data_IF_375156684265
#
_entry.id   IF_375156684265
#
_cell.length_a   1.000
_cell.length_b   1.000
_cell.length_c   1.000
_cell.angle_alpha   90.00
_cell.angle_beta   90.00
_cell.angle_gamma   90.00
#
_symmetry.space_group_name_H-M   'P 1'
#
loop_
_entity.id
_entity.type
_entity.pdbx_description
1 polymer ?
#
# COMPACT_ATOMS: atom_id res chain seq x y z
N UNK A 1 22.45 2.24 3.34
CA UNK A 1 22.09 1.07 3.07
C UNK A 1 21.25 0.68 3.08
N UNK A 2 20.20 0.85 4.16
CA UNK A 2 18.27 0.73 4.33
C UNK A 2 17.80 1.00 3.38
N UNK A 3 17.91 2.61 3.22
CA UNK A 3 16.76 3.39 2.13
C UNK A 3 16.64 2.27 0.60
N UNK A 4 17.55 2.53 -0.10
CA UNK A 4 17.83 1.48 -1.37
C UNK A 4 17.06 0.10 -1.04
N UNK A 5 17.24 -0.55 0.10
CA UNK A 5 16.27 -1.91 0.20
C UNK A 5 14.94 -1.13 0.23
N UNK A 6 14.46 -0.72 1.05
CA UNK A 6 13.77 -0.35 1.56
C UNK A 6 12.71 0.64 0.22
N UNK A 7 13.29 1.49 -0.56
CA UNK A 7 12.22 1.38 -2.03
C UNK A 7 12.60 0.41 -3.15
N UNK A 8 13.12 -0.81 -3.09
CA UNK A 8 12.79 -2.07 -4.04
C UNK A 8 11.77 -2.72 -3.02
N UNK A 9 11.85 -2.71 -1.80
CA UNK A 9 10.54 -3.61 -0.87
C UNK A 9 9.22 -2.70 -1.24
N UNK A 10 9.43 -1.30 -1.16
CA UNK A 10 7.92 -0.15 -1.84
C UNK A 10 7.52 -0.48 -3.06
N UNK A 11 8.67 -0.15 -4.49
CA UNK A 11 8.37 -1.09 -5.78
C UNK A 11 7.46 -1.91 -6.05
N UNK A 12 8.23 -3.42 -5.04
CA UNK A 12 7.81 -4.64 -5.67
C UNK A 12 5.97 -5.03 -4.54
N UNK A 13 6.21 -4.32 -3.88
CA UNK A 13 5.24 -4.35 -3.32
C UNK A 13 3.58 -3.60 -4.03
N UNK A 14 4.23 -2.34 -4.36
CA UNK A 14 3.58 -1.35 -5.39
C UNK A 14 3.11 -2.05 -6.54
N UNK A 15 4.14 -2.60 -7.35
CA UNK A 15 3.85 -3.66 -8.55
C UNK A 15 2.81 -5.07 -8.08
N UNK A 16 2.79 -5.62 -7.10
CA UNK A 16 2.41 -6.94 -6.56
C UNK A 16 0.41 -6.10 -6.11
N UNK A 17 -0.06 -4.99 -5.71
CA UNK A 17 -1.07 -4.05 -5.21
C UNK A 17 -1.28 -4.14 -6.55
N UNK A 18 -0.66 -3.57 -7.54
CA UNK A 18 -1.24 -3.25 -8.92
C UNK A 18 -1.21 -4.18 -9.66
N UNK A 19 -0.95 -4.95 -9.53
CA UNK A 19 -0.95 -6.87 -10.51
C UNK A 19 -2.18 -6.88 -9.45
N UNK A 20 -2.65 -7.02 -8.27
CA UNK A 20 -3.62 -7.67 -7.74
C UNK A 20 -4.90 -6.92 -8.22
N UNK A 21 -4.78 -5.54 -8.42
CA UNK A 21 -6.03 -4.83 -8.61
C UNK A 21 -6.66 -5.17 -10.22
N UNK A 22 -5.59 -5.14 -10.99
CA UNK A 22 -5.74 -5.58 -12.40
C UNK A 22 -6.59 -7.31 -12.15
N UNK A 23 -6.10 -8.23 -11.38
CA UNK A 23 -6.74 -9.49 -11.81
C UNK A 23 -8.47 -9.31 -11.06
N UNK A 24 -8.07 -8.43 -10.07
CA UNK A 24 -9.94 -8.35 -9.36
C UNK A 24 -10.95 -7.52 -10.31
N UNK A 25 -9.83 -6.27 -11.26
CA UNK A 25 -11.07 -5.62 -11.75
C UNK A 25 -10.13 -5.56 -13.31
N UNK A 26 -10.71 -6.60 -13.76
CA UNK A 26 -9.94 -6.48 -15.51
C UNK A 26 -9.76 -4.95 -15.92
N UNK A 27 -9.11 -4.17 -16.67
CA UNK A 27 -9.03 -3.40 -17.03
C UNK A 27 -9.66 -3.83 -18.80
N UNK A 28 -10.36 -3.21 -19.47
CA UNK A 28 -10.92 -3.15 -20.60
C UNK A 28 -9.95 -3.01 -21.64
N UNK A 29 -8.70 -2.35 -21.57
CA UNK A 29 -7.74 -2.24 -22.77
C UNK A 29 -6.16 -2.24 -21.63
N UNK A 30 -5.26 -3.00 -22.52
CA UNK A 30 -3.93 -3.04 -22.07
C UNK A 30 -3.24 -2.29 -22.04
N UNK A 31 -3.60 -0.60 -22.47
CA UNK A 31 -3.19 0.74 -21.68
C UNK A 31 -3.68 0.58 -20.27
N UNK A 32 -4.90 0.80 -20.01
CA UNK A 32 -5.17 0.62 -18.66
C UNK A 32 -4.44 -0.49 -17.85
N UNK A 33 -3.96 -1.66 -18.16
CA UNK A 33 -3.50 -2.31 -17.35
C UNK A 33 -1.72 -2.03 -16.77
N UNK A 34 -0.89 -1.63 -18.25
CA UNK A 34 0.32 -1.06 -18.20
C UNK A 34 0.47 0.31 -17.27
N UNK A 35 -1.00 1.32 -17.23
CA UNK A 35 -1.13 2.19 -16.62
C UNK A 35 -1.06 1.81 -15.26
N UNK A 36 -2.27 1.23 -14.77
CA UNK A 36 -2.13 0.52 -13.38
C UNK A 36 -0.87 -0.20 -12.48
N UNK A 37 -0.14 -0.74 -13.54
CA UNK A 37 1.17 -1.10 -13.15
C UNK A 37 1.93 0.02 -12.60
N UNK A 38 2.20 1.02 -13.40
CA UNK A 38 3.13 1.89 -13.48
C UNK A 38 2.81 2.80 -12.69
N UNK A 39 1.76 3.07 -12.19
CA UNK A 39 1.28 3.62 -11.15
C UNK A 39 1.25 2.95 -9.32
N UNK A 40 1.21 1.62 -9.71
CA UNK A 40 1.25 1.20 -8.51
C UNK A 40 2.93 0.90 -8.03
N UNK A 41 4.03 0.56 -9.20
CA UNK A 41 5.41 0.59 -9.18
C UNK A 41 6.28 2.05 -8.30
N UNK A 42 5.62 3.49 -9.12
CA UNK A 42 5.98 4.65 -8.36
C UNK A 42 5.36 4.98 -7.32
N UNK A 43 4.23 5.02 -6.93
CA UNK A 43 3.11 5.27 -5.58
C UNK A 43 4.22 4.59 -4.85
N UNK A 44 4.28 2.83 -5.04
CA UNK A 44 4.61 1.95 -4.04
C UNK A 44 6.61 2.24 -3.70
N UNK A 45 7.46 2.67 -4.81
CA UNK A 45 8.52 3.54 -3.96
C UNK A 45 8.21 4.75 -3.51
N UNK A 46 7.61 5.73 -3.97
CA UNK A 46 7.42 6.77 -3.33
C UNK A 46 7.31 6.93 -1.97
N UNK A 47 6.40 5.84 -1.70
CA UNK A 47 5.50 5.85 -0.46
C UNK A 47 6.65 4.96 0.58
N UNK A 48 7.15 4.24 0.23
CA UNK A 48 8.58 3.65 1.05
C UNK A 48 9.30 4.61 1.38
N UNK A 49 9.87 5.59 0.70
CA UNK A 49 10.50 7.16 0.73
C UNK A 49 9.55 8.02 2.00
N UNK A 50 8.48 8.27 1.67
CA UNK A 50 8.16 9.12 2.29
C UNK A 50 7.44 7.93 3.88
N UNK A 51 7.53 7.11 4.05
CA UNK A 51 7.66 5.83 5.12
C UNK A 51 8.62 6.36 5.66
N UNK A 52 10.34 5.99 5.43
CA UNK A 52 11.27 6.22 6.07
C UNK A 52 11.42 7.22 6.77
N UNK A 53 11.31 8.81 5.24
CA UNK A 53 11.01 9.84 6.26
C UNK A 53 10.36 10.18 7.83
N UNK A 54 9.37 9.57 7.39
CA UNK A 54 8.02 9.91 8.68
C UNK A 54 8.68 8.97 9.94
N UNK A 55 9.62 7.76 9.82
CA UNK A 55 9.70 7.11 10.77
C UNK A 55 11.20 7.38 11.32
N UNK A 56 12.19 8.46 10.21
CA UNK A 56 13.44 8.76 10.75
C UNK A 56 13.36 10.28 11.51
N UNK A 57 12.51 11.41 11.33
CA UNK A 57 11.91 12.45 10.98
C UNK A 57 10.30 12.95 11.87
N UNK A 58 10.00 11.81 11.84
CA UNK A 58 8.28 12.05 11.91
C UNK A 58 8.06 12.43 13.42
N UNK A 59 7.15 12.73 14.32
CA UNK A 59 6.49 13.04 15.57
C UNK A 59 6.42 11.75 16.19
N UNK A 60 7.18 11.90 17.12
CA UNK A 60 7.35 10.24 18.13
C UNK A 60 6.46 10.62 19.52
N UNK A 61 5.41 9.63 20.26
CA UNK A 61 5.01 9.81 21.23
C UNK A 61 4.48 8.46 21.87
N UNK A 62 4.78 8.67 23.16
CA UNK A 62 5.39 7.29 23.94
C UNK A 62 6.37 6.31 23.28
N UNK A 63 7.66 6.72 22.99
CA UNK A 63 8.45 5.55 22.12
C UNK A 63 7.65 5.02 20.82
N UNK A 64 6.62 5.66 20.38
CA UNK A 64 6.08 5.29 19.05
C UNK A 64 5.85 6.04 18.14
N UNK A 65 6.42 5.79 16.59
CA UNK A 65 5.89 6.74 15.54
C UNK A 65 4.33 6.86 15.56
N UNK A 66 4.42 7.92 16.09
CA UNK A 66 2.66 8.07 16.16
C UNK A 66 1.48 8.00 14.62
N UNK A 67 2.67 8.92 14.06
CA UNK A 67 1.92 8.64 12.66
C UNK A 67 1.98 7.72 11.52
N UNK A 68 3.22 6.84 11.63
CA UNK A 68 2.89 5.56 10.60
C UNK A 68 2.21 4.48 11.29
N UNK A 69 1.92 4.52 13.34
CA UNK A 69 1.03 3.77 13.80
C UNK A 69 -0.43 3.88 13.17
N UNK A 70 -0.70 5.48 13.44
CA UNK A 70 -2.77 5.88 12.91
C UNK A 70 -2.66 5.13 10.92
N UNK A 71 -1.50 5.19 10.61
CA UNK A 71 -1.95 5.42 9.34
C UNK A 71 -2.52 3.60 8.93
N UNK A 72 -0.81 3.13 9.45
CA UNK A 72 -1.01 1.18 9.40
C UNK A 72 -2.24 0.92 10.08
N UNK A 73 -2.98 1.57 11.19
CA UNK A 73 -4.04 1.53 11.96
C UNK A 73 -5.36 1.18 10.92
N UNK A 74 -5.50 2.70 10.00
CA UNK A 74 -6.31 3.16 9.34
C UNK A 74 -6.36 2.14 7.81
N UNK A 75 -5.17 1.97 7.35
CA UNK A 75 -5.11 1.24 6.15
C UNK A 75 -5.59 -0.32 6.51
N UNK A 76 -4.65 -0.87 7.37
CA UNK A 76 -5.18 -2.47 8.23
C UNK A 76 -7.02 -2.39 8.47
N UNK A 77 -7.67 -1.70 8.84
CA UNK A 77 -8.77 -1.51 8.97
C UNK A 77 -9.72 -1.49 7.57
N UNK A 78 -9.13 -0.82 7.15
CA UNK A 78 -9.67 -0.49 5.34
C UNK A 78 -9.90 -1.65 4.74
N UNK A 79 -8.49 -2.53 4.52
CA UNK A 79 -8.11 -3.31 3.59
C UNK A 79 -8.76 -4.49 4.27
N UNK A 80 -8.95 -4.76 5.64
CA UNK A 80 -9.57 -5.72 6.47
C UNK A 80 -11.02 -5.70 6.46
N UNK A 81 -11.12 -4.85 6.24
CA UNK A 81 -12.95 -5.19 6.59
C UNK A 81 -13.53 -4.81 5.17
N UNK A 82 -12.91 -4.08 3.91
CA UNK A 82 -13.75 -3.94 2.10
C UNK A 82 -13.09 -5.38 2.24
N UNK A 83 -11.58 -6.07 2.15
CA UNK A 83 -11.46 -7.15 1.78
C UNK A 83 -12.30 -8.19 2.54
N UNK A 84 -12.50 -7.96 3.67
CA UNK A 84 -13.53 -9.02 4.24
C UNK A 84 -15.06 -9.14 4.02
N UNK A 85 -15.64 -8.11 3.93
CA UNK A 85 -16.82 -7.92 2.76
C UNK A 85 -16.75 -8.20 1.96
N UNK A 86 -15.99 -8.48 0.85
CA UNK A 86 -16.43 -8.49 -0.78
C UNK A 86 -15.39 -9.96 -0.72
N UNK A 87 -14.76 -10.51 -0.28
CA UNK A 87 -13.86 -11.42 -0.23
C UNK A 87 -14.45 -13.15 0.61
N UNK A 88 -14.74 -12.57 1.64
CA UNK A 88 -15.50 -13.66 3.05
C UNK A 88 -16.31 -13.22 2.99
N UNK A 89 -17.11 -12.62 1.96
CA UNK A 89 -18.95 -12.09 2.52
C UNK A 89 -19.48 -11.79 3.90
N UNK A 90 -18.20 -11.13 4.17
CA UNK A 90 -18.23 -10.58 5.94
C UNK A 90 -19.49 -9.85 5.62
N UNK A 91 -20.81 -10.02 5.89
CA UNK A 91 -22.05 -9.80 6.15
C UNK A 91 -22.91 -10.29 6.92
N UNK A 92 -23.14 -9.22 7.98
CA UNK A 92 -24.89 -9.40 8.56
C UNK A 92 -25.61 -10.36 7.59
N UNK A 93 -25.94 -11.49 8.15
CA UNK A 93 -27.43 -11.80 7.43
C UNK A 93 -28.61 -10.93 8.59
#
# INVERSE_FOLDING_TARGET
MAVVLNIILGVIAGAGVAFLGNMIKTPGTELKKMLTLAVGIILGGLGSVAGDQLLNYGPTFLDSNFVPAIVGGVVLAFVGVYAGKKWLHLGIA
#
